data_IF_874068706373
#
_entry.id   IF_874068706373
#
_cell.length_a   1.000
_cell.length_b   1.000
_cell.length_c   1.000
_cell.angle_alpha   90.00
_cell.angle_beta   90.00
_cell.angle_gamma   90.00
#
_symmetry.space_group_name_H-M   'P 1'
#
loop_
_entity.id
_entity.type
_entity.pdbx_description
1 polymer ?
#
# COMPACT_ATOMS: atom_id res chain seq x y z
N UNK A 1 4.27 16.85 0.57
CA UNK A 1 4.30 15.97 1.81
C UNK A 1 3.42 14.54 1.20
N UNK A 2 4.39 13.83 1.83
CA UNK A 2 4.25 12.26 1.19
C UNK A 2 2.75 11.54 1.73
N UNK A 3 1.85 11.38 0.22
CA UNK A 3 0.50 10.57 0.70
C UNK A 3 0.73 9.90 1.36
N UNK A 4 -0.16 9.30 2.38
CA UNK A 4 0.06 7.83 3.51
C UNK A 4 -1.52 7.18 2.82
N UNK A 5 -1.05 5.94 2.38
CA UNK A 5 -2.51 4.96 1.87
C UNK A 5 -2.19 3.99 2.77
N UNK A 6 -3.04 3.30 2.97
CA UNK A 6 -3.56 2.32 3.54
C UNK A 6 -3.04 1.08 2.78
N UNK A 7 -3.21 -0.56 2.91
CA UNK A 7 -3.51 -1.48 1.77
C UNK A 7 -4.71 -1.51 1.44
N UNK A 8 -5.72 -0.90 1.95
CA UNK A 8 -7.08 -0.74 1.49
C UNK A 8 -7.49 0.12 0.54
N UNK A 9 -6.48 1.38 0.38
CA UNK A 9 -6.87 2.26 -0.67
C UNK A 9 -6.18 1.74 -2.26
N UNK A 10 -4.60 1.23 -1.45
CA UNK A 10 -4.21 0.31 -2.55
C UNK A 10 -4.44 -0.47 -3.36
N UNK A 11 -5.03 -1.47 -2.74
CA UNK A 11 -5.86 -2.54 -3.40
C UNK A 11 -7.05 -2.32 -4.06
N UNK A 12 -7.52 -1.06 -4.06
CA UNK A 12 -9.16 -0.49 -5.06
C UNK A 12 -8.23 0.00 -5.75
N UNK A 13 -7.29 0.76 -5.71
CA UNK A 13 -6.19 1.03 -6.99
C UNK A 13 -5.95 0.16 -8.01
N UNK A 14 -5.10 -1.00 -6.89
CA UNK A 14 -4.77 -2.09 -7.99
C UNK A 14 -5.37 -2.87 -8.67
N UNK A 15 -6.63 -3.09 -7.98
CA UNK A 15 -8.06 -3.35 -8.88
C UNK A 15 -8.69 -2.91 -9.97
N UNK A 16 -8.58 -1.46 -9.86
CA UNK A 16 -8.92 -0.52 -10.96
C UNK A 16 -8.03 -0.78 -12.58
N UNK A 17 -6.59 -1.01 -12.07
CA UNK A 17 -5.98 -1.73 -13.06
C UNK A 17 -5.81 -2.82 -13.42
N UNK A 18 -6.66 -3.58 -13.06
CA UNK A 18 -6.83 -4.74 -13.61
C UNK A 18 -6.37 -5.82 -12.92
N UNK A 19 -5.66 -5.47 -12.32
CA UNK A 19 -4.27 -6.55 -11.03
C UNK A 19 -5.83 -7.37 -10.17
N UNK A 20 -5.41 -8.46 -10.17
CA UNK A 20 -6.44 -9.55 -9.08
C UNK A 20 -6.56 -9.59 -8.23
N UNK A 21 -7.40 -9.31 -7.29
CA UNK A 21 -8.20 -9.66 -6.07
C UNK A 21 -6.93 -10.43 -5.23
N UNK A 22 -5.75 -10.26 -5.21
CA UNK A 22 -4.56 -11.68 -4.69
C UNK A 22 -3.68 -10.99 -4.00
N UNK A 23 -3.19 -10.83 -2.39
CA UNK A 23 -2.57 -9.93 -1.51
C UNK A 23 -1.45 -10.77 -2.20
N UNK A 24 -0.43 -11.50 -2.69
CA UNK A 24 0.54 -11.41 -3.44
C UNK A 24 0.67 -10.65 -4.95
N UNK A 25 -0.45 -10.57 -5.45
CA UNK A 25 -0.33 -9.52 -7.18
C UNK A 25 -0.36 -8.65 -6.66
N UNK A 26 -1.04 -7.97 -5.38
CA UNK A 26 -1.11 -6.44 -5.28
C UNK A 26 -0.09 -6.70 -4.33
N UNK A 27 0.51 -6.80 -3.33
CA UNK A 27 1.76 -6.59 -3.10
C UNK A 27 3.13 -6.33 -4.06
N UNK A 28 2.89 -7.22 -5.23
CA UNK A 28 3.88 -6.89 -6.40
C UNK A 28 3.99 -5.61 -7.02
N UNK A 29 2.11 -5.56 -6.96
CA UNK A 29 2.12 -4.05 -8.05
C UNK A 29 2.04 -3.09 -7.39
N UNK A 30 2.47 -3.00 -5.78
CA UNK A 30 2.42 -1.85 -4.95
C UNK A 30 3.70 -1.57 -5.07
N UNK A 31 4.80 -2.38 -5.17
CA UNK A 31 6.46 -2.52 -5.07
C UNK A 31 6.36 -1.81 -6.50
N UNK A 32 5.96 -2.18 -7.92
CA UNK A 32 6.73 -1.90 -8.90
C UNK A 32 5.72 -0.18 -9.38
N UNK A 33 4.99 0.18 -8.38
CA UNK A 33 4.38 1.52 -8.15
C UNK A 33 5.04 2.46 -7.54
N UNK A 34 5.87 2.02 -6.70
CA UNK A 34 7.09 2.97 -6.17
C UNK A 34 7.12 3.02 -5.05
N UNK A 35 5.46 2.29 -4.12
CA UNK A 35 5.26 2.60 -2.99
C UNK A 35 5.95 1.95 -1.54
N UNK A 36 6.75 2.49 -0.38
CA UNK A 36 7.60 2.09 0.38
C UNK A 36 6.38 1.39 1.49
N UNK A 37 7.08 0.39 2.23
CA UNK A 37 6.01 0.10 3.37
C UNK A 37 6.91 0.88 3.96
N UNK A 38 5.99 1.32 5.34
CA UNK A 38 6.40 1.71 6.49
C UNK A 38 5.63 1.44 7.59
N UNK A 39 6.11 0.73 8.59
CA UNK A 39 5.53 -0.02 10.12
C UNK A 39 5.32 1.39 10.68
N UNK A 40 4.23 1.56 11.74
CA UNK A 40 4.55 2.30 12.48
C UNK A 40 3.56 2.19 13.81
N UNK A 41 4.15 2.46 14.86
CA UNK A 41 3.22 1.94 16.48
C UNK A 41 2.92 3.05 17.06
N UNK A 42 1.23 3.50 16.76
CA UNK A 42 0.07 4.56 17.34
C UNK A 42 -0.15 3.92 18.05
N UNK A 43 -0.28 4.24 19.08
CA UNK A 43 -1.55 4.31 20.74
C UNK A 43 -1.24 2.22 20.95
N UNK A 44 0.40 2.26 21.07
CA UNK A 44 0.10 0.91 21.17
C UNK A 44 -0.21 -0.11 20.08
N UNK A 45 -0.42 0.06 18.56
CA UNK A 45 -0.98 -0.34 17.98
C UNK A 45 -0.37 -0.14 16.66
N UNK A 46 0.29 -1.67 16.54
CA UNK A 46 1.36 -1.67 15.11
C UNK A 46 0.26 -1.47 14.33
N UNK A 47 0.64 -0.46 12.87
CA UNK A 47 -0.45 0.04 11.87
C UNK A 47 0.97 0.12 10.88
N UNK A 48 0.61 -0.80 9.88
CA UNK A 48 1.02 -1.11 8.32
C UNK A 48 0.68 0.46 7.11
N UNK A 49 1.80 1.14 6.67
CA UNK A 49 1.35 2.13 6.20
C UNK A 49 2.14 2.37 4.83
N UNK A 50 1.51 2.96 3.75
CA UNK A 50 2.49 2.95 2.13
C UNK A 50 2.44 4.31 1.99
N UNK A 51 4.32 4.82 1.89
CA UNK A 51 4.27 6.06 1.03
C UNK A 51 4.65 6.04 -0.89
N UNK A 52 4.28 7.06 -1.19
CA UNK A 52 4.50 7.05 -2.30
C UNK A 52 5.75 7.83 -2.80
N UNK A 53 6.48 7.56 -3.25
CA UNK A 53 8.20 8.08 -3.08
C UNK A 53 7.06 8.67 -5.18
N UNK A 54 7.78 10.11 -4.97
CA UNK A 54 7.27 10.80 -5.90
C UNK A 54 8.44 10.78 -7.24
#
# INVERSE_FOLDING_TARGET
>A
MPTIYTYQDLRELALKNNIRDNKVHIGVWIQTQGYRKQRRQINHIRKTFYLKTQ
#
